data_IF_240105224126
#
_entry.id   IF_240105224126
#
_cell.length_a   1.000
_cell.length_b   1.000
_cell.length_c   1.000
_cell.angle_alpha   90.00
_cell.angle_beta   90.00
_cell.angle_gamma   90.00
#
_symmetry.space_group_name_H-M   'P 1'
#
loop_
_entity.id
_entity.type
_entity.pdbx_description
1 polymer ?
#
# COMPACT_ATOMS: atom_id res chain seq x y z
N UNK A 1 7.97 19.65 16.98
CA UNK A 1 7.46 17.91 17.60
C UNK A 1 8.50 17.20 16.66
N UNK A 2 9.37 17.53 15.83
CA UNK A 2 10.29 16.54 14.78
C UNK A 2 11.57 15.86 16.41
N UNK A 3 12.17 16.83 17.47
CA UNK A 3 12.74 16.14 18.08
C UNK A 3 11.71 14.81 19.26
N UNK A 4 11.15 15.26 19.34
CA UNK A 4 9.59 14.40 20.51
C UNK A 4 9.73 13.16 19.04
N UNK A 5 9.39 13.45 17.72
CA UNK A 5 9.67 12.23 17.42
C UNK A 5 10.63 11.09 17.68
N UNK A 6 12.09 11.71 17.51
CA UNK A 6 13.16 10.88 17.50
C UNK A 6 13.53 10.75 18.61
N UNK A 7 13.00 11.10 19.79
CA UNK A 7 13.24 10.43 21.10
C UNK A 7 12.30 9.53 21.20
N UNK A 8 10.85 9.32 20.73
CA UNK A 8 10.08 8.15 20.87
C UNK A 8 10.79 7.22 20.51
N UNK A 9 11.20 7.33 19.15
CA UNK A 9 11.72 6.27 18.41
C UNK A 9 13.06 5.54 19.14
N UNK A 10 13.66 6.87 19.57
CA UNK A 10 15.11 6.39 20.14
C UNK A 10 14.58 5.32 21.70
N UNK A 11 13.75 5.82 22.68
CA UNK A 11 12.94 5.53 23.80
C UNK A 11 12.57 4.01 23.09
N UNK A 12 11.96 4.23 22.43
CA UNK A 12 11.37 2.43 21.90
C UNK A 12 11.80 1.61 21.12
N UNK A 13 13.15 1.82 20.82
CA UNK A 13 14.43 0.90 20.68
C UNK A 13 15.10 0.66 21.91
N UNK A 14 15.31 1.86 22.93
CA UNK A 14 15.82 1.50 24.28
C UNK A 14 15.09 0.81 25.55
N UNK A 15 14.20 0.37 25.51
CA UNK A 15 13.17 0.10 26.33
C UNK A 15 12.84 -1.66 25.95
N UNK A 16 13.59 -2.19 25.14
CA UNK A 16 13.53 -3.76 25.35
C UNK A 16 12.46 -4.68 24.99
N UNK A 17 11.22 -3.77 24.47
CA UNK A 17 10.28 -4.59 24.21
C UNK A 17 10.02 -4.56 22.50
N UNK A 18 11.05 -5.20 21.84
CA UNK A 18 10.71 -5.10 20.60
C UNK A 18 9.66 -6.33 20.03
N UNK A 19 8.59 -6.00 20.01
CA UNK A 19 7.46 -6.69 19.29
C UNK A 19 7.71 -7.64 17.78
N UNK A 20 7.66 -8.51 18.09
CA UNK A 20 7.63 -9.56 16.55
C UNK A 20 6.88 -8.58 15.56
N UNK A 21 8.02 -9.04 14.70
CA UNK A 21 6.80 -8.82 13.00
C UNK A 21 5.53 -9.07 13.02
N UNK A 22 5.42 -10.47 13.43
CA UNK A 22 4.25 -11.03 13.73
C UNK A 22 3.26 -10.12 14.50
N UNK A 23 3.90 -9.98 15.90
CA UNK A 23 2.62 -9.25 16.71
C UNK A 23 2.51 -7.78 16.19
N UNK A 24 3.09 -6.60 15.37
CA UNK A 24 3.25 -5.34 14.89
C UNK A 24 2.05 -5.54 13.90
N UNK A 25 2.04 -7.14 13.68
CA UNK A 25 1.08 -6.81 11.87
C UNK A 25 -0.22 -7.59 12.81
N UNK A 26 -0.29 -7.99 14.13
CA UNK A 26 -1.54 -8.82 14.53
C UNK A 26 -2.09 -7.72 15.36
N UNK A 27 -1.52 -6.20 15.42
CA UNK A 27 -1.78 -4.69 16.22
C UNK A 27 -2.63 -4.70 15.21
N UNK A 28 -2.02 -3.97 13.66
CA UNK A 28 -2.88 -3.65 12.91
C UNK A 28 -4.08 -4.39 12.35
N UNK A 29 -3.71 -5.12 12.62
CA UNK A 29 -5.17 -6.19 12.63
C UNK A 29 -6.36 -5.95 13.51
N UNK A 30 -5.92 -5.96 14.53
CA UNK A 30 -6.97 -5.33 15.97
C UNK A 30 -7.67 -4.38 15.91
N UNK A 31 -6.68 -3.02 14.97
CA UNK A 31 -7.19 -1.69 14.92
C UNK A 31 -7.67 -1.30 13.75
N UNK A 32 -7.81 -2.42 12.59
CA UNK A 32 -8.32 -2.42 11.59
C UNK A 32 -9.70 -1.90 11.53
N UNK A 33 -10.32 -0.33 10.62
CA UNK A 33 -11.46 -0.03 10.80
C UNK A 33 -13.01 -1.10 10.12
N UNK A 34 -12.37 -1.81 9.55
CA UNK A 34 -13.34 -2.64 9.47
C UNK A 34 -14.14 -3.89 10.03
N UNK A 35 -13.94 -3.61 11.73
CA UNK A 35 -14.40 -4.32 12.74
C UNK A 35 -15.37 -3.69 13.12
N UNK A 36 -16.19 -3.29 12.24
CA UNK A 36 -17.50 -2.63 12.15
C UNK A 36 -17.57 -1.03 12.98
N UNK A 37 -18.95 0.14 12.27
CA UNK A 37 -19.44 1.35 13.17
C UNK A 37 -18.45 2.30 14.03
N UNK A 38 -17.27 2.49 13.72
CA UNK A 38 -16.98 3.69 14.35
C UNK A 38 -17.42 4.58 15.01
N UNK A 39 -18.78 4.85 14.86
CA UNK A 39 -19.63 5.74 15.69
C UNK A 39 -20.34 5.12 17.02
N UNK A 40 -20.26 3.15 17.59
CA UNK A 40 -20.48 3.29 18.54
C UNK A 40 -19.52 3.24 19.75
N UNK A 41 -18.35 4.52 19.33
CA UNK A 41 -17.51 4.45 20.80
C UNK A 41 -17.33 5.99 20.87
N UNK A 42 -18.40 6.56 21.57
CA UNK A 42 -17.98 7.69 22.55
C UNK A 42 -17.16 8.33 23.83
N UNK A 43 -16.28 7.10 23.69
CA UNK A 43 -14.63 7.42 24.73
C UNK A 43 -13.96 7.73 23.59
N UNK A 44 -13.20 9.15 23.49
CA UNK A 44 -12.25 9.45 23.12
C UNK A 44 -10.97 8.60 23.98
N UNK A 45 -10.83 8.10 24.86
CA UNK A 45 -9.78 7.39 25.32
C UNK A 45 -9.43 6.15 24.25
N UNK A 46 -10.14 5.53 23.72
CA UNK A 46 -9.84 4.15 22.89
C UNK A 46 -9.37 4.84 21.61
N UNK A 47 -9.19 6.10 20.62
CA UNK A 47 -9.17 6.56 20.15
C UNK A 47 -7.37 6.68 20.47
N UNK A 48 -6.98 7.16 21.46
CA UNK A 48 -5.44 7.54 21.68
C UNK A 48 -4.54 6.48 21.84
N UNK A 49 -5.98 5.03 22.48
CA UNK A 49 -4.67 3.77 21.94
C UNK A 49 -4.86 3.37 21.10
N UNK A 50 -5.65 3.43 19.67
CA UNK A 50 -5.48 2.81 18.83
C UNK A 50 -4.69 3.46 17.70
N UNK A 51 -4.51 5.22 17.87
CA UNK A 51 -3.44 5.59 17.16
C UNK A 51 -1.79 5.22 17.73
N UNK A 52 -1.91 5.34 18.98
CA UNK A 52 -0.49 4.85 19.85
C UNK A 52 -0.24 3.37 19.38
N UNK A 53 -1.06 2.25 19.39
CA UNK A 53 -0.92 1.18 19.08
C UNK A 53 -0.69 0.66 17.42
N UNK A 54 -1.51 1.74 16.89
CA UNK A 54 -0.44 1.59 15.42
C UNK A 54 0.73 2.25 14.98
N UNK A 55 0.78 3.41 15.72
CA UNK A 55 2.11 3.80 15.48
C UNK A 55 3.26 3.40 15.88
N UNK A 56 3.16 2.75 17.08
CA UNK A 56 4.08 1.94 17.55
C UNK A 56 4.48 0.20 16.74
N UNK A 57 3.35 -0.40 16.19
CA UNK A 57 3.36 -0.86 14.91
C UNK A 57 4.21 -0.76 13.97
N UNK A 58 3.93 0.24 12.92
CA UNK A 58 4.74 0.85 12.10
C UNK A 58 5.75 0.97 12.56
N UNK A 59 6.33 2.18 13.46
CA UNK A 59 7.27 1.61 13.99
C UNK A 59 8.14 0.52 14.34
N UNK A 60 7.68 -0.60 14.41
CA UNK A 60 8.25 -1.70 14.88
C UNK A 60 8.47 -2.55 13.45
N UNK A 61 7.62 -2.59 12.16
CA UNK A 61 7.18 -3.19 10.75
C UNK A 61 8.68 -2.15 10.18
N UNK A 62 9.03 -0.99 10.42
CA UNK A 62 9.69 0.15 9.15
C UNK A 62 11.28 -0.02 9.71
N UNK A 63 11.45 -0.58 10.95
CA UNK A 63 12.66 -0.72 11.72
C UNK A 63 13.20 -2.30 11.64
N UNK A 64 12.43 -3.25 11.17
CA UNK A 64 12.73 -4.77 11.11
C UNK A 64 13.78 -5.10 10.04
N UNK A 65 14.66 -5.43 10.95
CA UNK A 65 15.59 -5.19 9.90
C UNK A 65 15.23 -6.69 8.72
N UNK A 66 14.36 -7.77 9.28
CA UNK A 66 14.34 -9.11 8.51
C UNK A 66 12.81 -9.38 8.53
N UNK A 67 12.12 -9.40 7.21
CA UNK A 67 10.63 -9.18 6.90
C UNK A 67 10.57 -9.89 6.00
N UNK A 68 9.52 -11.14 5.71
CA UNK A 68 9.17 -11.89 5.03
C UNK A 68 8.31 -11.29 3.88
N UNK A 69 8.74 -11.77 2.88
CA UNK A 69 8.07 -11.30 1.41
C UNK A 69 6.51 -11.36 2.19
N UNK A 70 5.69 -12.22 2.56
CA UNK A 70 4.27 -12.35 2.93
C UNK A 70 4.04 -10.88 4.18
N UNK A 71 5.07 -10.93 4.68
CA UNK A 71 5.22 -9.83 5.66
C UNK A 71 4.78 -8.43 5.13
N UNK A 72 5.84 -7.93 4.58
CA UNK A 72 6.29 -7.03 3.78
C UNK A 72 4.92 -6.75 2.79
N UNK A 73 4.51 -7.66 2.32
CA UNK A 73 3.11 -7.04 1.42
C UNK A 73 2.10 -7.05 1.98
N UNK A 74 2.09 -7.77 3.81
CA UNK A 74 0.86 -7.43 4.60
C UNK A 74 1.21 -5.97 5.20
N UNK A 75 2.15 -5.68 5.44
CA UNK A 75 2.46 -3.90 6.19
C UNK A 75 2.33 -2.89 5.22
N UNK A 76 2.29 -3.37 3.11
CA UNK A 76 2.19 -2.21 2.63
C UNK A 76 0.51 -2.36 2.59
N UNK A 77 -0.16 -3.57 2.53
CA UNK A 77 -1.78 -3.18 2.43
C UNK A 77 -2.02 -2.72 3.62
N UNK A 78 -1.67 -3.07 4.87
CA UNK A 78 -2.70 -2.05 5.73
C UNK A 78 -1.83 -0.82 5.62
N UNK A 79 -0.69 -0.09 5.34
CA UNK A 79 -0.10 1.06 5.25
C UNK A 79 -1.02 1.65 4.57
N UNK A 80 -1.37 1.21 3.18
CA UNK A 80 -2.17 1.93 1.99
C UNK A 80 -3.52 1.93 2.16
N UNK A 81 -4.40 0.96 3.43
CA UNK A 81 -5.43 1.41 4.10
C UNK A 81 -5.32 2.02 4.78
N UNK A 82 -4.82 2.32 5.93
CA UNK A 82 -4.63 3.48 6.94
C UNK A 82 -4.36 4.84 6.40
N UNK A 83 -3.43 5.36 5.27
CA UNK A 83 -3.37 6.24 4.64
C UNK A 83 -4.74 6.72 3.89
N UNK A 84 -5.33 5.86 3.46
CA UNK A 84 -6.56 6.27 2.67
C UNK A 84 -7.85 6.64 3.71
N UNK A 85 -7.90 6.00 4.73
CA UNK A 85 -9.17 5.81 5.99
C UNK A 85 -8.75 6.62 7.29
N UNK A 86 -7.84 6.78 7.21
CA UNK A 86 -7.69 7.06 9.10
C UNK A 86 -7.74 8.72 9.07
N UNK A 87 -8.42 9.14 8.29
CA UNK A 87 -8.20 10.41 7.89
C UNK A 87 -8.49 12.01 9.03
N UNK A 88 -8.95 10.87 10.36
CA UNK A 88 -8.89 12.65 11.47
C UNK A 88 -7.48 11.50 12.36
N UNK A 89 -6.81 11.07 11.82
CA UNK A 89 -5.19 10.54 12.97
C UNK A 89 -4.18 11.09 11.98
N UNK A 90 -3.65 11.97 12.16
CA UNK A 90 -2.54 12.75 10.99
C UNK A 90 -1.30 11.91 11.69
N UNK A 91 -1.69 11.41 12.72
CA UNK A 91 -0.20 10.61 13.02
C UNK A 91 0.29 9.03 12.02
N UNK A 92 -0.89 8.22 12.62
CA UNK A 92 -1.31 7.10 12.12
C UNK A 92 -1.38 7.27 10.74
N UNK A 93 -1.60 8.53 9.66
CA UNK A 93 -1.15 8.60 8.53
C UNK A 93 0.35 9.02 7.94
N UNK A 94 0.64 10.06 9.05
CA UNK A 94 2.02 10.63 8.52
C UNK A 94 2.69 8.65 8.93
N UNK A 95 2.30 7.68 9.57
CA UNK A 95 3.61 6.57 9.99
C UNK A 95 3.22 5.33 8.99
N UNK A 96 2.03 5.55 8.35
CA UNK A 96 1.46 4.43 6.87
C UNK A 96 2.25 5.61 5.88
N UNK A 97 2.06 6.60 5.61
CA UNK A 97 2.73 7.20 4.62
C UNK A 97 4.72 6.65 4.31
N UNK A 98 5.35 6.56 5.39
CA UNK A 98 6.49 6.28 6.03
C UNK A 98 6.95 4.92 5.46
N UNK A 99 5.75 4.25 6.03
CA UNK A 99 5.94 2.69 5.89
C UNK A 99 5.43 2.47 4.98
N UNK A 100 4.76 2.70 3.69
CA UNK A 100 4.42 2.93 2.22
C UNK A 100 5.87 2.94 1.69
N UNK A 101 6.50 4.39 2.01
CA UNK A 101 7.65 4.71 1.37
C UNK A 101 8.95 3.74 1.24
N UNK A 102 9.15 3.20 2.34
CA UNK A 102 9.84 2.10 2.96
C UNK A 102 9.70 0.22 2.33
N UNK A 103 8.05 0.30 2.41
CA UNK A 103 7.94 -1.03 2.15
C UNK A 103 8.34 -1.42 0.34
N UNK A 104 7.86 -0.29 -0.21
CA UNK A 104 7.79 -0.02 -1.83
C UNK A 104 9.53 -0.21 -2.44
N UNK A 105 10.01 0.77 -2.03
CA UNK A 105 11.62 0.74 -2.07
C UNK A 105 12.73 -0.64 -1.46
N UNK A 106 11.96 -0.95 -0.47
CA UNK A 106 12.73 -2.32 0.13
C UNK A 106 12.09 -3.94 -1.48
N UNK A 107 11.05 -3.65 -1.53
CA UNK A 107 10.30 -4.54 -2.66
C UNK A 107 10.46 -3.94 -4.53
N UNK A 108 11.37 -4.76 -5.12
CA UNK A 108 11.89 -3.93 -6.42
C UNK A 108 10.42 -4.47 -7.62
N UNK A 109 9.87 -3.51 -7.61
CA UNK A 109 8.49 -3.63 -8.60
C UNK A 109 8.98 -2.43 -9.51
N UNK A 110 8.34 -2.77 -10.54
CA UNK A 110 8.42 -1.59 -12.19
C UNK A 110 7.59 -0.44 -11.89
N UNK A 111 7.75 0.64 -12.61
CA UNK A 111 6.75 1.64 -12.29
C UNK A 111 5.59 1.67 -12.75
N UNK A 112 4.66 1.80 -12.45
CA UNK A 112 2.93 1.40 -12.53
C UNK A 112 2.87 1.65 -14.42
N UNK A 113 3.59 2.19 -15.12
CA UNK A 113 3.64 2.83 -16.12
C UNK A 113 4.31 1.69 -17.78
N UNK A 114 5.18 0.35 -16.85
CA UNK A 114 5.27 -0.27 -17.28
C UNK A 114 4.52 -1.40 -17.81
N UNK A 115 4.46 -2.18 -18.60
CA UNK A 115 3.92 -2.84 -19.31
C UNK A 115 2.47 -3.46 -18.58
N UNK A 116 1.91 -2.56 -18.36
CA UNK A 116 -0.11 -3.29 -17.58
C UNK A 116 -0.62 -3.01 -18.68
N UNK A 117 -1.34 -4.15 -18.94
CA UNK A 117 -2.29 -4.56 -19.80
C UNK A 117 -3.99 -3.26 -19.22
N UNK A 118 -4.10 -2.88 -20.51
CA UNK A 118 -5.50 -2.14 -20.12
C UNK A 118 -6.71 -3.95 -20.71
N UNK A 119 -7.77 -3.92 -19.29
CA UNK A 119 -8.73 -4.95 -19.96
C UNK A 119 -9.72 -3.98 -20.57
N UNK A 120 -10.67 -4.80 -20.64
CA UNK A 120 -11.96 -4.37 -21.65
C UNK A 120 -12.63 -3.46 -20.72
N UNK A 121 -13.10 -3.96 -19.62
CA UNK A 121 -13.62 -3.78 -18.54
C UNK A 121 -13.46 -3.72 -16.90
N UNK A 122 -13.91 -3.25 -16.04
CA UNK A 122 -13.85 -3.81 -14.52
C UNK A 122 -14.47 -4.97 -14.33
N UNK A 123 -15.02 -5.19 -14.68
CA UNK A 123 -15.75 -6.34 -14.93
C UNK A 123 -14.65 -7.44 -14.61
N UNK A 124 -14.54 -7.53 -15.85
CA UNK A 124 -12.93 -8.76 -16.14
C UNK A 124 -12.19 -9.09 -15.50
N UNK A 125 -11.91 -8.00 -14.58
CA UNK A 125 -11.10 -8.05 -13.31
C UNK A 125 -11.58 -8.41 -12.48
N UNK A 126 -12.87 -8.08 -12.11
CA UNK A 126 -13.83 -8.66 -11.10
C UNK A 126 -13.93 -10.72 -11.35
N UNK A 127 -14.23 -11.01 -12.04
CA UNK A 127 -14.20 -11.87 -13.15
C UNK A 127 -12.98 -12.77 -12.20
N UNK A 128 -12.32 -12.16 -12.96
CA UNK A 128 -10.72 -12.96 -12.37
C UNK A 128 -10.46 -13.23 -11.20
N UNK A 129 -10.75 -11.96 -10.69
CA UNK A 129 -10.57 -11.79 -8.92
C UNK A 129 -11.77 -13.30 -8.02
N UNK A 130 -12.98 -12.84 -8.71
CA UNK A 130 -13.77 -14.11 -8.51
C UNK A 130 -13.09 -15.75 -8.81
N UNK A 131 -13.06 -15.90 -9.68
CA UNK A 131 -12.19 -17.20 -10.07
C UNK A 131 -10.72 -17.17 -8.89
N UNK A 132 -10.15 -16.77 -8.91
CA UNK A 132 -8.68 -16.89 -7.95
C UNK A 132 -9.62 -17.51 -6.71
N UNK A 133 -10.62 -16.69 -6.07
CA UNK A 133 -11.22 -17.03 -4.74
C UNK A 133 -12.03 -18.42 -4.92
N UNK A 134 -12.41 -18.83 -5.62
CA UNK A 134 -12.83 -20.13 -6.63
C UNK A 134 -11.78 -21.04 -7.19
N UNK A 135 -10.20 -20.52 -7.25
CA UNK A 135 -9.60 -21.62 -7.30
C UNK A 135 -8.64 -22.20 -5.88
N UNK A 136 -9.24 -21.37 -4.62
CA UNK A 136 -8.56 -21.89 -3.49
C UNK A 136 -9.55 -22.79 -3.13
N UNK A 137 -10.70 -23.62 -3.62
CA UNK A 137 -11.49 -24.47 -3.05
C UNK A 137 -11.31 -25.38 -2.75
N UNK A 138 -10.19 -26.58 -3.64
CA UNK A 138 -9.89 -27.66 -3.66
C UNK A 138 -8.65 -27.44 -2.22
N UNK A 139 -8.24 -26.72 -2.00
CA UNK A 139 -7.39 -26.40 -0.67
C UNK A 139 -7.73 -26.31 0.60
N UNK A 140 -9.49 -26.42 0.63
CA UNK A 140 -10.24 -25.56 1.54
C UNK A 140 -10.37 -27.33 2.21
N UNK A 141 -10.82 -28.37 1.32
CA UNK A 141 -11.12 -29.31 1.54
C UNK A 141 -10.25 -30.28 2.81
N UNK A 142 -8.87 -30.22 2.93
CA UNK A 142 -8.24 -30.86 4.22
C UNK A 142 -8.95 -30.17 5.40
N UNK A 143 -8.97 -28.89 5.41
CA UNK A 143 -9.50 -27.98 6.43
C UNK A 143 -10.73 -27.97 7.38
N UNK A 144 -11.98 -28.64 6.00
CA UNK A 144 -13.23 -28.75 6.35
C UNK A 144 -13.27 -30.26 6.98
N UNK A 145 -12.64 -31.47 6.38
CA UNK A 145 -12.42 -32.50 7.10
C UNK A 145 -12.06 -32.14 8.41
N UNK A 146 -11.11 -31.75 8.72
CA UNK A 146 -10.77 -31.42 10.44
C UNK A 146 -12.21 -31.01 10.88
N UNK A 147 -12.80 -29.75 10.43
CA UNK A 147 -13.84 -29.14 10.96
C UNK A 147 -15.00 -30.24 11.46
N UNK A 148 -14.88 -31.50 10.50
CA UNK A 148 -15.94 -32.54 11.09
C UNK A 148 -15.50 -32.85 12.57
N UNK A 149 -14.63 -32.82 13.28
CA UNK A 149 -14.24 -33.22 14.37
C UNK A 149 -14.88 -32.02 15.84
N UNK A 150 -15.39 -31.36 15.38
CA UNK A 150 -15.27 -29.70 15.61
C UNK A 150 -17.10 -30.52 16.99
N UNK A 151 -17.01 -29.99 18.41
CA UNK A 151 -18.31 -29.94 18.97
C UNK A 151 -19.80 -29.34 18.56
N UNK A 152 -19.41 -28.14 17.65
CA UNK A 152 -20.09 -27.44 16.93
C UNK A 152 -21.03 -27.85 15.99
N UNK A 153 -22.38 -27.98 16.29
CA UNK A 153 -23.35 -28.68 14.94
C UNK A 153 -23.08 -27.59 13.50
N UNK A 154 -23.32 -26.54 13.99
CA UNK A 154 -23.02 -25.65 12.85
C UNK A 154 -22.00 -25.83 12.13
N UNK A 155 -20.32 -25.63 12.74
CA UNK A 155 -19.36 -25.53 12.47
C UNK A 155 -19.47 -27.20 11.50
N UNK A 156 -19.54 -28.50 11.96
CA UNK A 156 -19.65 -29.46 11.27
C UNK A 156 -21.12 -29.99 10.20
N UNK A 157 -21.91 -28.99 10.05
CA UNK A 157 -22.63 -28.61 8.96
C UNK A 157 -22.48 -28.16 7.91
N UNK A 158 -21.49 -27.31 7.91
CA UNK A 158 -21.00 -26.09 7.08
C UNK A 158 -19.88 -26.99 6.58
N UNK A 159 -18.82 -27.45 7.15
CA UNK A 159 -17.79 -28.43 6.51
C UNK A 159 -18.70 -29.27 5.53
N UNK A 160 -19.59 -30.64 6.12
CA UNK A 160 -20.39 -31.35 5.17
C UNK A 160 -20.78 -30.95 3.77
N UNK A 161 -21.45 -30.00 4.38
CA UNK A 161 -22.08 -29.06 3.20
C UNK A 161 -20.88 -29.06 1.59
N UNK A 162 -19.48 -28.02 2.30
CA UNK A 162 -18.67 -27.95 1.41
C UNK A 162 -17.91 -29.22 0.81
N UNK A 163 -17.77 -30.20 1.59
CA UNK A 163 -16.91 -31.08 1.26
C UNK A 163 -18.02 -31.85 0.21
N UNK A 164 -19.69 -32.08 0.35
CA UNK A 164 -20.27 -32.54 -0.63
C UNK A 164 -20.34 -31.53 -2.12
N UNK A 165 -20.56 -30.38 -1.87
CA UNK A 165 -20.44 -29.17 -2.79
C UNK A 165 -19.31 -29.29 -3.75
N UNK A 166 -18.15 -29.83 -3.05
CA UNK A 166 -16.55 -29.77 -3.69
C UNK A 166 -16.37 -31.26 -4.30
N UNK A 167 -16.62 -32.17 -3.90
CA UNK A 167 -16.27 -33.23 -4.06
C UNK A 167 -17.20 -34.21 -4.41
N UNK A 168 -18.39 -33.91 -4.27
CA UNK A 168 -20.03 -34.74 -4.88
C UNK A 168 -19.18 -36.32 -4.07
N UNK A 169 -18.82 -36.38 -2.77
CA UNK A 169 -18.63 -37.35 -2.24
C UNK A 169 -19.29 -37.30 -1.09
N UNK A 170 -20.63 -38.40 -0.19
CA UNK A 170 -21.25 -38.63 1.11
C UNK A 170 -20.76 -39.56 1.91
N UNK A 171 -19.42 -38.99 2.69
CA UNK A 171 -19.21 -40.43 3.61
C UNK A 171 -19.81 -39.74 4.97
N UNK A 172 -20.74 -38.50 5.30
CA UNK A 172 -21.36 -38.34 6.01
C UNK A 172 -19.88 -37.82 7.12
N UNK A 173 -20.01 -37.93 8.69
CA UNK A 173 -19.25 -37.58 9.70
C UNK A 173 -18.26 -38.91 9.63
N UNK A 174 -18.14 -39.56 8.80
CA UNK A 174 -16.91 -40.78 9.06
C UNK A 174 -15.72 -39.62 8.28
N UNK A 175 -14.43 -39.08 9.29
CA UNK A 175 -13.54 -38.24 8.91
C UNK A 175 -12.71 -39.48 8.27
N UNK A 176 -12.33 -40.90 9.15
CA UNK A 176 -11.21 -41.19 8.41
C UNK A 176 -11.47 -41.73 6.94
N UNK A 177 -12.67 -41.82 6.19
CA UNK A 177 -13.39 -41.77 4.75
C UNK A 177 -12.75 -40.62 3.95
N UNK A 178 -13.20 -39.43 4.57
CA UNK A 178 -12.67 -38.50 3.81
C UNK A 178 -11.81 -38.19 4.20
N UNK A 179 -10.39 -38.58 5.04
CA UNK A 179 -9.25 -38.56 4.77
C UNK A 179 -8.47 -39.56 3.77
N UNK A 180 -9.22 -40.68 3.58
CA UNK A 180 -8.58 -41.94 3.14
C UNK A 180 -8.76 -41.36 1.16
N UNK A 181 -9.84 -40.62 0.96
CA UNK A 181 -10.16 -40.14 -0.20
C UNK A 181 -9.15 -39.17 -0.20
N UNK A 182 -9.24 -38.29 0.54
CA UNK A 182 -8.06 -37.07 0.12
C UNK A 182 -7.15 -37.15 -0.08
N UNK A 183 -5.97 -38.30 0.47
CA UNK A 183 -5.11 -38.90 0.18
C UNK A 183 -4.63 -39.24 -0.91
N UNK A 184 -5.44 -39.71 -1.73
CA UNK A 184 -5.85 -40.55 -2.73
C UNK A 184 -5.71 -39.11 -4.14
N UNK A 185 -6.52 -38.11 -3.70
CA UNK A 185 -6.65 -37.22 -4.73
C UNK A 185 -5.84 -36.00 -4.31
N UNK A 186 -5.45 -35.93 -3.00
CA UNK A 186 -4.64 -34.49 -2.92
C UNK A 186 -3.59 -34.15 -3.98
N UNK A 187 -2.90 -34.36 -4.72
CA UNK A 187 -1.82 -34.27 -5.93
C UNK A 187 -2.32 -33.52 -6.75
N UNK A 188 -4.11 -34.32 -7.26
CA UNK A 188 -4.62 -34.15 -8.13
C UNK A 188 -5.50 -32.08 -7.97
N UNK A 189 -5.55 -32.46 -6.78
CA UNK A 189 -6.53 -31.03 -6.22
C UNK A 189 -5.49 -29.99 -6.23
N UNK A 190 -4.47 -30.48 -6.00
CA UNK A 190 -3.22 -29.56 -5.46
C UNK A 190 -2.79 -28.87 -7.12
N UNK A 191 -2.77 -30.02 -8.19
CA UNK A 191 -2.32 -29.59 -9.41
C UNK A 191 -3.45 -28.37 -10.28
N UNK A 192 -5.18 -28.88 -9.47
CA UNK A 192 -6.23 -28.06 -10.38
C UNK A 192 -5.86 -26.43 -9.75
N UNK A 193 -5.90 -26.69 -8.11
CA UNK A 193 -5.13 -25.17 -7.83
C UNK A 193 -4.61 -24.59 -8.52
N UNK A 194 -3.01 -24.70 -8.58
CA UNK A 194 -2.48 -24.58 -9.04
C UNK A 194 -2.94 -23.72 -10.47
N UNK A 195 -3.27 -24.40 -11.60
CA UNK A 195 -3.88 -24.65 -12.71
C UNK A 195 -4.72 -23.01 -12.56
N UNK A 196 -5.87 -23.81 -11.86
CA UNK A 196 -7.08 -22.20 -12.06
C UNK A 196 -6.46 -21.10 -11.39
N UNK A 197 -5.39 -20.58 -10.45
CA UNK A 197 -4.74 -19.58 -9.81
C UNK A 197 -4.01 -18.93 -10.84
N UNK A 198 -3.32 -19.72 -11.62
CA UNK A 198 -2.48 -18.81 -12.88
C UNK A 198 -2.65 -17.67 -13.01
N UNK A 199 -3.91 -18.12 -14.04
CA UNK A 199 -4.37 -17.25 -15.19
C UNK A 199 -4.74 -16.21 -14.20
N UNK A 200 -5.85 -15.80 -13.61
CA UNK A 200 -6.35 -14.98 -12.05
C UNK A 200 -5.15 -14.32 -11.56
N UNK A 201 -4.00 -14.91 -11.49
CA UNK A 201 -2.86 -14.26 -10.90
C UNK A 201 -2.19 -13.13 -11.83
N UNK A 202 -1.85 -14.01 -12.95
CA UNK A 202 -1.25 -12.74 -13.98
C UNK A 202 -2.10 -11.96 -14.64
N UNK A 203 -3.17 -11.96 -14.57
CA UNK A 203 -4.35 -11.09 -15.48
C UNK A 203 -4.38 -9.78 -14.51
N UNK A 204 -5.10 -10.01 -12.41
CA UNK A 204 -4.65 -9.31 -12.11
C UNK A 204 -3.40 -8.06 -11.58
N UNK A 205 -2.45 -9.77 -11.41
CA UNK A 205 -0.71 -8.64 -11.77
C UNK A 205 -0.70 -7.50 -12.89
N UNK A 206 -1.35 -7.86 -14.30
CA UNK A 206 -0.68 -7.12 -15.44
C UNK A 206 -2.12 -5.98 -15.06
N UNK A 207 -2.94 -5.99 -14.79
CA UNK A 207 -4.30 -4.81 -14.81
C UNK A 207 -4.00 -3.75 -14.66
N UNK A 208 -4.38 -3.00 -14.70
CA UNK A 208 -4.40 -1.03 -14.74
C UNK A 208 -5.46 -0.76 -13.97
N UNK A 209 -5.46 -0.74 -12.86
CA UNK A 209 -6.80 0.21 -12.01
C UNK A 209 -6.93 1.21 -12.03
N UNK A 210 -7.96 1.43 -11.83
CA UNK A 210 -8.71 3.27 -12.39
C UNK A 210 -8.45 3.94 -11.10
N UNK A 211 -8.66 3.06 -10.18
CA UNK A 211 -8.78 4.28 -8.77
C UNK A 211 -7.98 3.15 -7.26
N UNK A 212 -7.91 4.43 -6.59
CA UNK A 212 -7.34 3.35 -5.28
C UNK A 212 -8.05 2.68 -4.44
N UNK A 213 -9.76 2.69 -4.69
CA UNK A 213 -10.26 1.84 -4.03
C UNK A 213 -10.20 0.31 -4.79
N UNK A 214 -10.09 0.36 -6.16
CA UNK A 214 -9.99 -0.92 -6.46
C UNK A 214 -8.82 -2.17 -6.35
N UNK A 215 -7.60 -0.96 -6.96
CA UNK A 215 -6.19 -1.23 -6.54
C UNK A 215 -5.80 -1.71 -4.83
N UNK A 216 -7.01 -1.49 -3.80
CA UNK A 216 -6.63 -1.31 -2.18
C UNK A 216 -6.96 -3.12 -2.35
N UNK A 217 -8.69 -3.41 -2.60
CA UNK A 217 -9.62 -4.08 -2.48
C UNK A 217 -8.60 -5.58 -3.02
N UNK A 218 -8.38 -5.51 -4.34
CA UNK A 218 -7.53 -6.33 -4.63
C UNK A 218 -6.19 -6.86 -4.08
N UNK A 219 -5.33 -5.69 -3.73
CA UNK A 219 -4.23 -5.86 -3.16
C UNK A 219 -4.68 -6.67 -1.91
N UNK A 220 -5.52 -6.21 -0.80
CA UNK A 220 -5.80 -6.84 0.47
C UNK A 220 -6.42 -8.60 -0.05
N UNK A 221 -6.92 -8.58 -0.86
CA UNK A 221 -6.72 -10.24 -1.39
C UNK A 221 -5.83 -10.84 -1.42
N UNK A 222 -5.15 -10.66 -2.57
CA UNK A 222 -4.17 -11.05 -2.92
C UNK A 222 -2.85 -10.98 -1.86
N UNK A 223 -3.02 -10.35 -0.78
CA UNK A 223 -1.83 -10.41 0.61
C UNK A 223 -2.41 -11.51 1.37
N UNK A 224 -3.79 -11.46 1.27
CA UNK A 224 -4.41 -12.41 2.50
C UNK A 224 -4.37 -13.89 1.80
N UNK A 225 -4.23 -14.28 0.34
CA UNK A 225 -3.85 -15.06 -0.25
C UNK A 225 -2.97 -15.78 -0.23
N UNK A 226 -1.53 -14.82 -0.52
CA UNK A 226 -0.46 -14.92 -0.35
C UNK A 226 -0.05 -15.72 1.15
N UNK A 227 -0.79 -15.04 1.79
CA UNK A 227 -0.36 -15.83 3.32
C UNK A 227 -0.81 -17.04 3.80
N UNK A 228 -2.06 -17.52 3.17
CA UNK A 228 -2.81 -19.05 3.11
C UNK A 228 -2.71 -19.66 2.51
N UNK A 229 -2.56 -19.56 1.17
CA UNK A 229 -2.35 -20.15 -0.29
C UNK A 229 -0.79 -20.08 -1.05
N UNK A 230 0.38 -19.45 -0.52
CA UNK A 230 1.31 -19.66 -1.21
C UNK A 230 1.88 -20.61 -1.41
N UNK A 231 2.20 -21.03 -2.78
CA UNK A 231 2.43 -21.96 -3.45
C UNK A 231 3.85 -21.71 -4.32
N UNK A 232 4.67 -22.63 -3.80
CA UNK A 232 6.22 -22.54 -4.84
C UNK A 232 5.84 -22.79 -6.48
N UNK A 233 4.70 -23.29 -6.86
CA UNK A 233 4.90 -23.69 -8.09
C UNK A 233 3.78 -22.41 -8.58
N UNK A 234 3.34 -21.33 -7.58
CA UNK A 234 2.98 -20.16 -8.21
C UNK A 234 3.72 -19.12 -7.72
N UNK A 235 4.78 -19.32 -7.35
CA UNK A 235 5.61 -17.79 -6.57
C UNK A 235 6.34 -17.06 -7.98
N UNK A 236 6.14 -17.55 -9.23
CA UNK A 236 6.70 -17.03 -10.28
C UNK A 236 5.41 -16.11 -10.67
N UNK A 237 4.46 -16.04 -10.26
CA UNK A 237 3.17 -15.21 -10.84
C UNK A 237 2.74 -14.59 -9.78
N UNK A 238 2.33 -15.25 -8.44
CA UNK A 238 1.92 -14.67 -7.50
C UNK A 238 2.48 -13.63 -6.91
N UNK A 239 3.79 -13.26 -6.89
CA UNK A 239 4.94 -12.68 -6.30
C UNK A 239 4.55 -11.01 -7.13
N UNK A 240 5.01 -11.19 -8.23
CA UNK A 240 5.15 -10.19 -9.62
C UNK A 240 3.74 -9.37 -8.90
N UNK A 241 2.57 -10.45 -8.97
CA UNK A 241 1.33 -9.55 -9.24
C UNK A 241 1.13 -9.27 -8.18
N UNK A 242 1.21 -9.28 -6.73
CA UNK A 242 0.84 -8.99 -5.74
C UNK A 242 1.71 -7.26 -5.36
N UNK A 243 3.19 -7.44 -5.72
CA UNK A 243 3.75 -6.67 -5.97
C UNK A 243 3.34 -5.53 -7.08
N UNK A 244 2.62 -5.82 -7.85
CA UNK A 244 2.15 -4.94 -9.01
C UNK A 244 1.01 -4.27 -8.71
N UNK A 245 -0.14 -5.01 -7.82
CA UNK A 245 -0.81 -3.97 -7.70
C UNK A 245 -0.75 -3.30 -6.36
N UNK A 246 -0.03 -4.06 -5.43
CA UNK A 246 0.57 -3.22 -4.20
C UNK A 246 0.97 -1.83 -4.58
N UNK A 247 2.03 -2.22 -5.53
CA UNK A 247 2.75 -0.45 -6.17
C UNK A 247 1.25 0.17 -6.55
N UNK A 248 0.46 -0.09 -7.36
CA UNK A 248 -0.45 0.50 -7.56
C UNK A 248 -1.23 1.06 -6.52
N UNK A 249 -1.53 0.45 -5.38
CA UNK A 249 -2.19 0.87 -4.49
C UNK A 249 -1.46 1.48 -3.62
N UNK A 250 -0.10 1.91 -3.60
CA UNK A 250 0.53 2.58 -2.88
C UNK A 250 0.79 4.28 -3.96
N UNK A 251 1.01 4.16 -4.86
CA UNK A 251 0.62 5.05 -5.51
C UNK A 251 -0.79 6.07 -5.51
N UNK A 252 -1.62 4.99 -5.73
CA UNK A 252 -2.87 5.69 -5.78
C UNK A 252 -3.02 6.80 -4.15
N UNK A 253 -2.81 5.60 -3.10
CA UNK A 253 -3.02 5.82 -2.04
C UNK A 253 -1.89 7.46 -1.33
N UNK A 254 -0.65 7.40 -1.39
CA UNK A 254 0.08 8.65 -1.61
C UNK A 254 -0.24 9.37 -2.27
N UNK A 255 -1.20 9.69 -3.59
CA UNK A 255 -1.56 11.07 -4.52
C UNK A 255 -2.85 10.97 -3.59
N UNK A 256 -3.57 10.21 -3.24
CA UNK A 256 -5.07 10.77 -2.53
C UNK A 256 -4.85 11.44 -1.00
N UNK A 257 -3.95 11.32 -0.38
CA UNK A 257 -3.50 11.31 0.77
C UNK A 257 -2.42 12.68 0.94
N UNK A 258 -1.93 13.26 -0.05
CA UNK A 258 -1.27 14.47 -0.72
C UNK A 258 -2.28 15.67 -1.04
N UNK A 259 -2.93 15.33 -1.66
CA UNK A 259 -4.44 15.66 -1.85
C UNK A 259 -5.20 16.82 -0.80
N UNK A 260 -5.98 15.31 -0.24
CA UNK A 260 -6.67 15.20 0.66
C UNK A 260 -6.17 15.86 2.20
N UNK A 261 -5.11 15.60 2.60
CA UNK A 261 -4.58 15.61 3.67
C UNK A 261 -4.87 17.08 4.09
N UNK A 262 -5.44 17.66 5.39
CA UNK A 262 -5.73 18.64 5.66
C UNK A 262 -3.88 19.23 6.66
N UNK A 263 -3.72 17.90 7.19
CA UNK A 263 -1.99 18.40 8.14
C UNK A 263 -1.29 18.48 7.22
N UNK A 264 -0.06 19.34 7.58
CA UNK A 264 0.73 19.92 7.01
C UNK A 264 2.44 18.73 7.11
N UNK A 265 1.90 18.29 8.15
CA UNK A 265 3.00 16.76 8.53
C UNK A 265 2.72 15.94 7.78
N UNK A 266 1.70 15.29 7.93
CA UNK A 266 0.82 14.06 6.84
C UNK A 266 1.66 14.50 5.37
N UNK A 267 1.13 15.48 4.86
CA UNK A 267 1.34 16.17 3.13
C UNK A 267 3.46 15.94 3.14
N UNK A 268 4.03 16.40 4.22
CA UNK A 268 5.21 16.35 4.43
C UNK A 268 5.65 15.13 4.37
N UNK A 269 5.53 13.91 4.78
CA UNK A 269 5.31 12.82 5.08
C UNK A 269 5.32 12.01 3.75
N UNK A 270 4.15 12.01 3.36
CA UNK A 270 3.67 11.90 1.67
C UNK A 270 4.51 12.40 0.82
N UNK A 271 5.20 13.39 0.67
CA UNK A 271 5.59 13.56 -0.68
C UNK A 271 7.41 13.24 0.07
N UNK A 272 8.07 12.99 0.91
CA UNK A 272 8.80 12.54 1.12
C UNK A 272 8.64 10.78 0.73
N UNK A 273 7.66 10.21 0.68
CA UNK A 273 7.52 8.67 0.68
C UNK A 273 7.33 8.56 -1.03
N UNK A 274 6.56 9.31 -1.84
CA UNK A 274 6.70 9.78 -3.08
C UNK A 274 7.52 9.81 -3.99
N UNK A 275 8.97 10.90 -2.73
CA UNK A 275 10.04 11.00 -3.20
C UNK A 275 11.40 9.96 -3.29
N UNK A 276 11.46 8.82 -2.24
CA UNK A 276 11.60 7.74 -1.91
C UNK A 276 11.55 6.60 -3.11
N UNK A 277 10.33 6.44 -3.45
CA UNK A 277 9.44 5.89 -4.55
C UNK A 277 9.91 6.09 -6.13
N UNK A 278 9.56 7.40 -6.54
CA UNK A 278 10.32 8.47 -7.67
C UNK A 278 9.14 7.35 -8.85
N UNK A 279 8.07 7.22 -8.18
CA UNK A 279 7.20 6.52 -9.48
C UNK A 279 6.52 8.04 -10.28
N UNK A 280 6.71 7.75 -11.52
CA UNK A 280 6.19 8.69 -12.71
C UNK A 280 4.76 9.27 -12.41
N UNK A 281 3.81 8.38 -12.00
CA UNK A 281 2.16 8.78 -12.12
C UNK A 281 2.14 10.05 -10.57
N UNK A 282 3.51 10.15 -9.70
CA UNK A 282 3.56 11.31 -8.77
C UNK A 282 4.06 12.67 -9.11
N UNK A 283 4.12 12.79 -10.60
CA UNK A 283 4.19 13.92 -11.05
C UNK A 283 2.67 15.34 -10.77
N UNK A 284 1.79 14.40 -11.17
CA UNK A 284 0.59 15.53 -11.03
C UNK A 284 0.75 15.90 -10.42
N UNK A 285 0.07 14.63 -9.04
CA UNK A 285 -0.33 15.02 -7.71
C UNK A 285 0.44 16.09 -7.30
N UNK A 286 1.80 15.67 -7.47
CA UNK A 286 3.19 16.56 -6.27
C UNK A 286 2.81 18.04 -6.78
N UNK A 287 2.66 18.27 -8.46
CA UNK A 287 2.63 19.59 -9.01
C UNK A 287 1.27 20.32 -8.42
N UNK A 288 0.02 20.17 -8.66
CA UNK A 288 -0.99 20.59 -8.40
C UNK A 288 -1.06 20.37 -6.81
N UNK A 289 -0.24 20.15 -6.08
CA UNK A 289 -0.34 20.32 -4.68
C UNK A 289 0.44 21.41 -4.34
N UNK A 290 1.44 21.42 -4.73
CA UNK A 290 2.26 22.79 -5.02
C UNK A 290 1.67 23.79 -4.68
N UNK A 291 0.94 24.16 -6.22
CA UNK A 291 0.44 25.40 -6.68
C UNK A 291 -0.74 25.70 -5.65
N UNK A 292 -1.16 25.06 -4.74
CA UNK A 292 -1.79 25.27 -3.42
C UNK A 292 -1.65 25.16 -2.12
N UNK A 293 -0.35 24.98 -1.95
CA UNK A 293 0.18 24.88 -0.63
C UNK A 293 0.44 26.02 0.06
N UNK A 294 0.13 26.23 1.23
CA UNK A 294 0.19 27.03 2.03
C UNK A 294 1.45 26.96 3.40
N UNK A 295 1.70 25.68 3.52
CA UNK A 295 2.42 25.58 4.61
C UNK A 295 3.81 25.16 4.06
N UNK A 296 5.31 26.28 4.65
CA UNK A 296 6.51 26.31 3.82
C UNK A 296 7.13 24.91 4.17
N UNK A 297 6.97 24.08 4.95
CA UNK A 297 7.69 22.85 5.02
C UNK A 297 7.37 21.81 4.54
N UNK A 298 5.57 21.30 4.00
CA UNK A 298 5.20 20.85 2.99
C UNK A 298 5.63 21.26 1.67
N UNK A 299 5.45 22.71 1.37
CA UNK A 299 5.98 22.61 0.33
C UNK A 299 7.29 22.21 -0.09
N UNK A 300 8.23 22.36 0.40
CA UNK A 300 10.31 22.44 0.45
C UNK A 300 10.11 20.84 0.25
N UNK A 301 9.52 20.06 1.38
CA UNK A 301 9.09 18.34 0.69
C UNK A 301 8.62 17.69 -0.35
N UNK A 302 7.54 18.57 -0.86
CA UNK A 302 6.67 18.59 -1.89
C UNK A 302 8.16 19.10 -3.21
N UNK A 303 8.72 19.84 -2.87
CA UNK A 303 9.47 20.68 -3.85
C UNK A 303 10.82 19.70 -4.10
N UNK A 304 10.98 18.80 -3.03
CA UNK A 304 12.19 18.01 -3.04
C UNK A 304 11.88 16.52 -4.13
N UNK A 305 10.40 16.71 -3.43
CA UNK A 305 9.85 15.35 -4.40
C UNK A 305 10.15 15.00 -6.21
N UNK A 306 9.83 16.37 -6.60
CA UNK A 306 9.51 17.03 -7.51
C UNK A 306 10.73 17.02 -8.72
N UNK A 307 12.34 16.89 -8.10
CA UNK A 307 13.21 16.79 -8.45
C UNK A 307 13.43 15.72 -9.72
N UNK A 308 12.73 14.56 -9.70
CA UNK A 308 12.34 12.83 -10.15
C UNK A 308 11.73 13.46 -11.52
N UNK A 309 11.05 14.36 -11.63
CA UNK A 309 9.71 14.85 -12.78
C UNK A 309 10.25 16.01 -13.59
N UNK A 310 11.06 16.48 -14.35
CA UNK A 310 11.53 17.85 -15.37
C UNK A 310 10.26 17.88 -15.60
N UNK A 311 9.90 19.07 -15.72
CA UNK A 311 8.57 19.16 -16.98
C UNK A 311 8.41 20.78 -16.59
N UNK A 312 7.49 21.27 -17.51
CA UNK A 312 6.87 22.79 -17.88
C UNK A 312 6.11 22.59 -16.32
N UNK A 313 5.43 22.11 -16.07
CA UNK A 313 4.45 21.74 -15.05
C UNK A 313 4.68 22.29 -13.87
N UNK A 314 6.13 21.03 -13.47
CA UNK A 314 6.64 21.31 -12.01
C UNK A 314 7.78 22.45 -12.37
N UNK A 315 8.18 22.98 -13.15
CA UNK A 315 9.07 24.39 -13.01
C UNK A 315 8.23 25.68 -12.57
N UNK A 316 7.23 25.88 -13.44
CA UNK A 316 6.14 26.61 -12.98
C UNK A 316 5.38 25.91 -12.05
N UNK A 317 5.07 25.23 -11.16
CA UNK A 317 4.70 24.62 -9.79
C UNK A 317 5.71 25.28 -8.82
N UNK A 318 6.62 25.14 -8.72
CA UNK A 318 7.96 25.63 -8.26
C UNK A 318 8.13 27.32 -8.21
N UNK A 319 8.33 27.52 -9.48
CA UNK A 319 8.09 29.26 -9.23
C UNK A 319 6.71 29.82 -8.24
N UNK A 320 5.97 29.23 -8.86
CA UNK A 320 4.09 29.52 -8.24
C UNK A 320 4.86 29.55 -6.59
N UNK A 321 5.39 28.43 -6.32
CA UNK A 321 5.40 28.39 -4.60
C UNK A 321 6.59 29.28 -3.79
N UNK A 322 7.31 29.94 -4.25
CA UNK A 322 8.62 30.58 -4.15
C UNK A 322 8.20 32.01 -4.02
N UNK A 323 6.92 32.17 -4.81
CA UNK A 323 6.54 33.68 -5.52
C UNK A 323 5.38 33.77 -3.93
N UNK A 324 4.65 32.49 -3.95
CA UNK A 324 3.37 32.81 -2.82
C UNK A 324 3.72 32.60 -1.85
N UNK A 325 5.05 32.20 -1.06
CA UNK A 325 5.27 31.22 0.31
C UNK A 325 6.22 32.47 0.37
N UNK A 326 7.13 32.79 -0.01
CA UNK A 326 7.75 34.10 0.65
C UNK A 326 8.58 33.44 1.66
N UNK A 327 9.46 32.51 1.75
CA UNK A 327 9.87 31.59 2.80
C UNK A 327 10.96 30.77 1.94
N UNK A 328 12.39 31.77 3.33
CA UNK A 328 13.96 31.67 2.53
C UNK A 328 13.64 29.78 2.56
N UNK A 329 13.72 29.16 3.50
CA UNK A 329 14.17 28.02 2.82
C UNK A 329 12.93 27.20 1.57
N UNK A 330 12.01 27.43 0.92
CA UNK A 330 11.10 27.42 -0.60
C UNK A 330 12.04 28.15 -1.18
N UNK A 331 12.48 29.32 -1.29
CA UNK A 331 13.59 29.90 -2.30
C UNK A 331 14.88 29.48 -2.39
N UNK A 332 15.16 28.89 -1.60
CA UNK A 332 16.26 28.25 -1.35
C UNK A 332 16.42 26.85 -2.02
N UNK A 333 16.07 25.91 -1.87
CA UNK A 333 15.33 24.31 -2.23
C UNK A 333 14.49 24.76 -3.49
N UNK A 334 14.10 25.17 -4.11
CA UNK A 334 13.53 25.71 -5.03
C UNK A 334 14.62 26.05 -6.01
N UNK A 335 15.35 26.90 -5.78
CA UNK A 335 16.19 27.36 -6.37
C UNK A 335 17.15 26.11 -7.02
N UNK A 336 17.75 25.46 -5.81
CA UNK A 336 18.21 23.88 -5.94
C UNK A 336 17.64 22.88 -7.06
N UNK A 337 16.61 23.10 -6.66
CA UNK A 337 15.76 21.56 -7.33
C UNK A 337 15.83 22.59 -9.44
N UNK A 338 15.31 24.13 -8.85
CA UNK A 338 15.30 24.40 -10.60
C UNK A 338 16.19 24.17 -11.45
N UNK A 339 17.75 24.69 -10.58
CA UNK A 339 18.75 24.77 -11.15
C UNK A 339 19.17 23.26 -11.81
N UNK A 340 18.97 21.86 -11.09
CA UNK A 340 18.84 20.89 -10.73
C UNK A 340 18.76 20.36 -12.45
N UNK A 341 16.82 20.58 -12.64
CA UNK A 341 16.38 20.12 -13.49
C UNK A 341 16.39 21.24 -14.73
N UNK A 342 17.21 22.51 -14.99
CA UNK A 342 17.53 23.03 -15.83
C UNK A 342 18.80 23.74 -16.11
N UNK A 343 19.88 23.67 -15.21
CA UNK A 343 21.14 23.49 -15.67
C UNK A 343 21.55 25.40 -15.63
N UNK A 344 20.24 26.18 -14.61
CA UNK A 344 20.47 27.63 -15.44
C UNK A 344 21.60 28.13 -14.16
N UNK A 345 21.59 27.84 -13.44
CA UNK A 345 22.72 28.25 -12.28
C UNK A 345 22.56 29.19 -11.62
N UNK A 346 21.30 29.67 -11.10
CA UNK A 346 20.30 30.70 -10.87
C UNK A 346 20.32 30.59 -9.06
N UNK A 347 20.51 31.38 -8.56
CA UNK A 347 21.07 31.59 -7.01
C UNK A 347 19.11 31.76 -6.89
N UNK A 348 19.11 31.71 -5.39
CA UNK A 348 17.74 31.96 -4.93
C UNK A 348 16.82 33.09 -4.74
N UNK A 349 17.20 33.75 -5.78
CA UNK A 349 16.56 35.11 -6.45
C UNK A 349 15.15 34.64 -7.00
N UNK A 350 13.99 34.96 -6.83
CA UNK A 350 13.05 34.37 -7.74
C UNK A 350 13.04 35.27 -8.78
N UNK A 351 12.95 36.57 -8.75
CA UNK A 351 13.16 37.68 -9.85
C UNK A 351 13.90 37.16 -11.03
N UNK A 352 15.28 36.87 -11.00
CA UNK A 352 16.27 36.27 -11.62
C UNK A 352 15.53 34.98 -12.01
N UNK A 353 15.19 33.95 -11.50
CA UNK A 353 14.17 32.70 -12.11
C UNK A 353 12.88 33.25 -13.45
N UNK A 354 12.24 34.04 -12.34
CA UNK A 354 10.86 34.52 -13.12
C UNK A 354 11.09 35.58 -14.56
N UNK A 355 12.68 36.14 -14.68
CA UNK A 355 12.71 36.87 -16.20
C UNK A 355 13.60 35.60 -16.69
N UNK A 356 14.43 34.51 -16.24
CA UNK A 356 14.43 33.40 -17.19
C UNK A 356 13.62 32.70 -17.90
N UNK A 357 12.57 32.59 -17.04
CA UNK A 357 11.36 31.59 -17.38
C UNK A 357 10.98 32.29 -18.41
N UNK A 358 10.64 33.64 -18.28
CA UNK A 358 10.19 34.53 -19.57
C UNK A 358 10.95 34.41 -20.45
N UNK A 359 12.26 34.38 -20.96
CA UNK A 359 13.45 34.71 -21.84
C UNK A 359 13.38 33.75 -22.50
N UNK A 360 14.18 32.40 -21.69
CA UNK A 360 14.35 31.10 -22.23
C UNK A 360 13.65 29.55 -21.94
N UNK A 361 12.59 29.88 -20.48
CA UNK A 361 12.41 28.43 -20.03
C UNK A 361 10.81 28.31 -20.63
N UNK A 362 10.50 29.24 -20.71
CA UNK A 362 8.86 28.32 -21.67
C UNK A 362 8.99 27.81 -22.83
N UNK A 363 10.17 28.26 -23.55
CA UNK A 363 10.47 27.70 -25.45
C UNK A 363 11.57 26.50 -25.42
N UNK A 364 12.19 26.25 -24.28
CA UNK A 364 13.07 24.89 -23.80
C UNK A 364 12.11 24.11 -22.72
N UNK A 365 10.90 24.34 -22.66
CA UNK A 365 10.37 23.23 -21.65
C UNK A 365 8.60 23.54 -22.44
N UNK A 366 8.95 22.65 -23.19
CA UNK A 366 7.18 23.18 -24.22
C UNK A 366 5.86 22.72 -23.38
#
# INVERSE_FOLDING_TARGET
>A
MAPFRALVLAALVLAGCTKSTGENLADLDAISPDRGDLSTFEDASLIFDEGQLGHEAFAGLVTAEEMTLPQAIRTLSHATKFLGLARDNNLLQSDAAVAIGHMVTRIPVPPVEVELKKLKSGQEAYDHFVDLLKAREPMEIAAAIDRLNSSDAVVVSEALQLLRKQTDQNFGRDVAAWRAWYETRKADLHAEFVRLSRGPLEILGSYRYQNASQARAVFRVLSAWLLKYFDPELRDVAVPAAMKVGRQAAVFALSEALIGARDAQVRADVADAMAAIADVGFQVPLARRLEREKDARAATRIIKALRWYPSRRTILAILTAMATLDDTRVNVVGAEILNTLTGAGLEGDLELWTAWWKDKGHNQWP
#
